data_IF_624812837916
#
_entry.id   IF_624812837916
#
_cell.length_a   1.000
_cell.length_b   1.000
_cell.length_c   1.000
_cell.angle_alpha   90.00
_cell.angle_beta   90.00
_cell.angle_gamma   90.00
#
_symmetry.space_group_name_H-M   'P 1'
#
loop_
_entity.id
_entity.type
_entity.pdbx_description
1 polymer ?
#
# COMPACT_ATOMS: atom_id res chain seq x y z
N UNK A 1 14.41 -50.25 -1.44
CA UNK A 1 14.67 -49.14 -2.04
C UNK A 1 14.89 -47.96 -0.53
N UNK A 2 15.80 -47.29 -0.91
CA UNK A 2 15.70 -46.32 0.23
C UNK A 2 14.98 -45.01 0.37
N UNK A 3 14.84 -44.13 2.03
CA UNK A 3 14.27 -43.00 1.75
C UNK A 3 15.52 -42.02 1.05
N UNK A 4 14.64 -40.65 -0.03
CA UNK A 4 16.06 -39.79 -0.24
C UNK A 4 15.84 -38.67 0.81
N UNK A 5 15.25 -38.55 1.82
CA UNK A 5 15.57 -37.97 3.00
C UNK A 5 16.31 -38.07 4.11
N UNK A 6 15.95 -39.19 4.79
CA UNK A 6 16.65 -40.03 5.72
C UNK A 6 17.58 -41.02 5.21
N UNK A 7 18.03 -41.48 4.16
CA UNK A 7 18.63 -42.68 4.22
C UNK A 7 18.09 -44.25 4.17
N UNK A 8 17.40 -44.08 5.34
CA UNK A 8 16.82 -45.28 5.85
C UNK A 8 16.62 -46.28 4.86
N UNK A 9 16.47 -47.89 4.74
CA UNK A 9 15.84 -48.58 3.78
C UNK A 9 14.17 -48.57 4.38
N UNK A 10 13.49 -48.39 2.95
CA UNK A 10 12.22 -48.79 3.42
C UNK A 10 11.45 -50.44 3.47
N UNK A 11 10.69 -50.52 4.36
CA UNK A 11 10.33 -52.26 4.03
C UNK A 11 9.64 -52.06 2.81
N UNK A 12 9.73 -53.77 2.38
CA UNK A 12 9.09 -53.62 1.18
C UNK A 12 7.58 -54.19 1.45
N UNK A 13 7.30 -53.37 0.34
CA UNK A 13 5.30 -53.74 0.25
C UNK A 13 4.80 -52.56 0.48
N UNK A 14 4.87 -51.69 0.61
CA UNK A 14 4.35 -50.36 1.40
C UNK A 14 4.29 -49.34 0.35
N UNK A 15 2.67 -49.54 0.09
CA UNK A 15 1.89 -48.33 -1.25
C UNK A 15 2.14 -46.88 0.01
N UNK A 16 2.25 -46.76 0.95
CA UNK A 16 2.65 -45.67 1.48
C UNK A 16 3.24 -44.45 1.25
N UNK A 17 2.61 -43.52 0.60
CA UNK A 17 3.29 -42.37 0.09
C UNK A 17 3.99 -41.36 1.63
N UNK A 18 4.10 -41.75 2.70
CA UNK A 18 4.90 -41.12 3.63
C UNK A 18 6.01 -41.74 3.88
N UNK A 19 7.12 -41.80 4.72
CA UNK A 19 7.94 -42.42 5.48
C UNK A 19 7.88 -42.68 6.80
N UNK A 20 7.72 -43.94 6.90
CA UNK A 20 7.80 -44.12 8.71
C UNK A 20 8.65 -43.96 9.54
N UNK A 21 9.82 -43.62 9.36
CA UNK A 21 10.61 -43.62 10.25
C UNK A 21 11.05 -41.56 10.15
N UNK A 22 10.39 -40.75 9.03
CA UNK A 22 10.86 -39.67 8.94
C UNK A 22 9.42 -38.90 8.94
N UNK A 23 8.91 -39.36 8.32
CA UNK A 23 7.12 -38.84 7.99
C UNK A 23 6.97 -38.20 7.27
N UNK A 24 8.17 -37.73 6.18
CA UNK A 24 7.68 -37.19 4.96
C UNK A 24 7.26 -37.93 3.80
N UNK A 25 6.80 -37.52 2.83
CA UNK A 25 6.15 -37.90 1.65
C UNK A 25 7.59 -38.55 0.75
N UNK A 26 7.69 -39.75 0.06
CA UNK A 26 8.26 -40.23 -0.44
C UNK A 26 8.61 -39.83 -1.79
N UNK A 27 7.44 -39.75 -2.54
CA UNK A 27 7.12 -39.34 -4.02
C UNK A 27 7.60 -38.08 -4.01
N UNK A 28 7.75 -37.35 -3.10
CA UNK A 28 7.89 -35.72 -3.27
C UNK A 28 9.67 -35.47 -3.55
N UNK A 29 10.03 -36.04 -4.30
CA UNK A 29 11.32 -35.78 -4.96
C UNK A 29 11.17 -34.58 -5.89
N UNK A 30 11.49 -33.24 -5.44
CA UNK A 30 10.65 -32.17 -6.58
C UNK A 30 10.01 -31.00 -5.27
N UNK A 31 11.09 -30.89 -4.28
CA UNK A 31 11.16 -29.60 -4.28
C UNK A 31 11.70 -28.79 -5.75
N UNK A 32 10.83 -28.42 -6.60
CA UNK A 32 11.53 -27.54 -7.81
C UNK A 32 12.58 -26.74 -6.98
N UNK A 33 13.77 -26.29 -7.80
CA UNK A 33 15.05 -25.33 -7.22
C UNK A 33 13.95 -24.31 -7.28
N UNK A 34 13.89 -23.56 -6.14
CA UNK A 34 13.76 -22.05 -5.57
C UNK A 34 14.98 -21.68 -6.62
N UNK A 35 14.77 -20.82 -6.98
CA UNK A 35 15.71 -20.60 -7.86
C UNK A 35 16.72 -19.19 -7.42
N UNK A 36 17.57 -19.67 -6.97
CA UNK A 36 18.36 -19.36 -5.96
C UNK A 36 18.76 -17.35 -6.00
N UNK A 37 18.67 -17.42 -7.23
CA UNK A 37 18.86 -15.81 -8.03
C UNK A 37 17.72 -15.23 -7.39
N UNK A 38 16.28 -15.66 -6.80
CA UNK A 38 14.82 -14.80 -6.47
C UNK A 38 15.41 -14.29 -4.95
N UNK A 39 15.99 -15.38 -4.63
CA UNK A 39 16.23 -15.47 -2.89
C UNK A 39 16.93 -14.53 -2.64
N UNK A 40 18.60 -14.44 -3.60
CA UNK A 40 19.16 -13.54 -3.48
C UNK A 40 19.07 -12.37 -3.81
N UNK A 41 18.13 -11.79 -5.03
CA UNK A 41 17.15 -10.41 -4.68
C UNK A 41 16.46 -9.98 -3.72
N UNK A 42 15.51 -11.12 -2.98
CA UNK A 42 14.66 -10.75 -1.95
C UNK A 42 15.36 -10.56 -0.54
N UNK A 43 16.37 -10.96 -0.40
CA UNK A 43 17.01 -11.30 0.59
C UNK A 43 18.39 -9.55 0.49
N UNK A 44 18.61 -9.31 -0.64
CA UNK A 44 19.60 -8.00 -1.10
C UNK A 44 18.17 -7.02 -0.62
N UNK A 45 17.04 -6.86 -1.17
CA UNK A 45 16.27 -6.00 -0.97
C UNK A 45 15.90 -5.61 0.52
N UNK A 46 15.43 -7.22 0.92
CA UNK A 46 15.19 -6.80 2.62
C UNK A 46 16.22 -6.06 3.27
N UNK A 47 17.62 -6.45 2.93
CA UNK A 47 18.97 -6.28 3.96
C UNK A 47 19.16 -4.41 3.59
N UNK A 48 18.35 -3.94 1.93
CA UNK A 48 18.51 -2.76 2.18
C UNK A 48 17.37 -1.68 2.57
N UNK A 49 16.30 -2.84 2.84
CA UNK A 49 15.23 -1.98 3.26
C UNK A 49 15.24 -1.57 4.46
N UNK A 50 16.33 -2.88 5.19
CA UNK A 50 16.59 -2.98 6.85
C UNK A 50 17.48 -2.16 7.20
N UNK A 51 18.69 -1.55 6.41
CA UNK A 51 19.43 -0.73 6.23
C UNK A 51 19.12 0.66 6.26
N UNK A 52 17.94 0.98 5.31
CA UNK A 52 17.70 2.49 5.01
C UNK A 52 16.57 2.64 6.99
N UNK A 53 15.48 1.52 6.53
CA UNK A 53 14.93 1.49 8.10
C UNK A 53 15.65 2.16 9.42
N UNK A 54 16.68 1.65 9.53
CA UNK A 54 17.98 1.65 10.76
C UNK A 54 18.45 2.88 10.62
N UNK A 55 18.77 3.27 9.25
CA UNK A 55 19.59 4.92 9.33
C UNK A 55 18.51 5.88 9.14
N UNK A 56 16.95 6.34 8.68
CA UNK A 56 16.32 6.93 9.12
C UNK A 56 15.98 6.87 11.05
N UNK A 57 15.65 6.02 11.62
CA UNK A 57 15.66 5.61 12.82
C UNK A 57 17.06 6.12 13.40
N UNK A 58 17.89 6.00 13.65
CA UNK A 58 19.01 6.64 13.83
C UNK A 58 19.04 8.37 13.26
N UNK A 59 18.18 9.02 12.65
CA UNK A 59 18.01 9.91 12.81
C UNK A 59 16.87 10.84 13.49
N UNK A 60 16.24 10.02 13.54
CA UNK A 60 14.88 10.87 14.33
C UNK A 60 15.21 10.07 15.87
N UNK A 61 16.24 9.20 16.27
CA UNK A 61 16.13 8.98 17.69
C UNK A 61 17.24 10.04 18.14
N UNK A 62 17.64 11.27 16.84
CA UNK A 62 18.67 11.67 17.83
C UNK A 62 18.38 13.29 18.28
N UNK A 63 19.03 12.63 20.02
CA UNK A 63 18.49 13.70 20.85
C UNK A 63 18.66 15.09 20.31
N UNK A 64 19.81 15.69 19.36
CA UNK A 64 20.03 16.82 18.91
C UNK A 64 19.07 17.30 17.50
N UNK A 65 18.19 16.62 17.41
CA UNK A 65 17.04 16.73 16.30
C UNK A 65 15.92 17.30 17.29
N UNK A 66 15.94 16.62 18.09
CA UNK A 66 14.46 16.81 19.25
C UNK A 66 14.42 18.01 19.79
N UNK A 67 15.73 18.49 20.04
CA UNK A 67 16.34 19.83 20.84
C UNK A 67 16.23 21.14 20.00
N UNK A 68 16.22 20.68 18.67
CA UNK A 68 15.92 21.78 17.48
C UNK A 68 14.46 21.86 16.83
N UNK A 69 13.41 20.52 17.50
CA UNK A 69 12.17 20.82 16.87
C UNK A 69 11.18 21.73 17.95
N UNK A 70 10.74 22.80 17.15
CA UNK A 70 9.22 23.17 18.22
C UNK A 70 8.68 21.83 18.98
N UNK A 71 8.65 22.18 20.19
CA UNK A 71 8.20 21.64 21.56
C UNK A 71 8.40 20.08 21.47
N UNK A 72 9.77 19.93 20.59
CA UNK A 72 10.61 18.27 20.76
C UNK A 72 9.98 17.60 20.30
N UNK A 73 8.47 17.71 19.49
CA UNK A 73 7.72 16.46 19.38
C UNK A 73 7.90 16.18 17.46
N UNK A 74 8.13 14.86 17.48
CA UNK A 74 7.97 14.15 16.34
C UNK A 74 7.17 14.19 15.17
N UNK A 75 5.93 14.40 16.17
CA UNK A 75 4.18 14.30 14.94
C UNK A 75 4.26 15.82 14.78
N UNK A 76 4.82 17.04 15.35
CA UNK A 76 4.64 18.18 14.93
C UNK A 76 5.39 18.82 14.11
N UNK A 77 6.49 17.71 13.97
CA UNK A 77 7.60 18.08 12.68
C UNK A 77 6.73 16.83 11.45
N UNK A 78 6.11 16.27 11.38
CA UNK A 78 5.12 15.49 10.57
C UNK A 78 3.69 16.56 10.09
N UNK A 79 3.24 17.04 10.84
CA UNK A 79 2.32 17.89 10.53
C UNK A 79 3.09 19.11 9.62
N UNK A 80 3.76 19.99 10.23
CA UNK A 80 4.88 21.10 9.47
C UNK A 80 5.21 20.47 7.89
N UNK A 81 5.74 19.25 7.80
CA UNK A 81 6.11 18.62 6.76
C UNK A 81 4.93 18.67 5.51
N UNK A 82 3.93 18.02 6.08
CA UNK A 82 2.21 18.25 5.76
C UNK A 82 1.89 19.47 5.18
N UNK A 83 2.11 20.29 5.97
CA UNK A 83 1.72 21.51 5.84
C UNK A 83 2.40 22.35 4.49
N UNK A 84 3.87 22.26 5.05
CA UNK A 84 4.66 22.37 3.98
C UNK A 84 4.79 21.81 2.34
N UNK A 85 4.40 20.68 2.03
CA UNK A 85 4.13 19.28 1.03
C UNK A 85 2.56 19.93 0.46
N UNK A 86 1.69 20.62 1.15
CA UNK A 86 0.68 21.14 0.82
C UNK A 86 1.01 22.78 0.30
N UNK A 87 1.71 23.74 0.67
CA UNK A 87 2.43 24.86 0.33
C UNK A 87 3.14 25.26 -1.04
N UNK A 88 3.99 24.34 -1.16
CA UNK A 88 5.22 24.01 -2.32
C UNK A 88 4.10 24.15 -3.18
N UNK A 89 3.31 23.04 -3.60
CA UNK A 89 3.34 23.19 -4.81
C UNK A 89 2.15 24.70 -5.22
N UNK A 90 1.35 25.48 -4.19
CA UNK A 90 0.35 26.30 -4.93
C UNK A 90 1.56 27.55 -5.35
N UNK A 91 2.89 27.29 -5.01
CA UNK A 91 3.46 28.19 -6.22
C UNK A 91 3.86 28.16 -7.37
N UNK A 92 3.40 29.17 -8.14
CA UNK A 92 3.12 29.59 -9.55
C UNK A 92 3.92 28.29 -10.49
N UNK A 93 5.06 28.28 -9.74
CA UNK A 93 6.16 27.20 -10.89
C UNK A 93 5.94 25.36 -10.43
N UNK A 94 5.54 25.29 -9.64
CA UNK A 94 5.36 23.68 -9.18
C UNK A 94 3.85 23.28 -9.66
N UNK A 95 4.16 22.97 -10.77
CA UNK A 95 2.93 21.72 -11.36
C UNK A 95 2.31 20.44 -10.83
N UNK A 96 1.59 20.62 -9.81
CA UNK A 96 1.25 19.66 -9.05
C UNK A 96 -0.08 19.48 -7.84
N UNK A 97 -1.41 19.76 -8.92
CA UNK A 97 -2.31 20.68 -7.98
C UNK A 97 -3.15 18.99 -6.88
N UNK A 98 -2.53 19.49 -5.62
CA UNK A 98 -3.57 18.73 -4.40
C UNK A 98 -4.67 19.38 -5.00
N UNK A 99 -5.84 18.42 -5.16
CA UNK A 99 -7.26 19.01 -5.34
C UNK A 99 -7.87 19.67 -3.65
N UNK A 100 -8.45 21.18 -4.32
CA UNK A 100 -8.63 22.40 -3.28
C UNK A 100 -9.37 21.13 -1.99
N UNK A 101 -9.79 20.64 -2.07
CA UNK A 101 -10.51 19.71 -0.82
C UNK A 101 -10.15 18.89 -0.30
N UNK A 102 -8.78 17.89 -0.65
CA UNK A 102 -7.79 17.57 -0.15
C UNK A 102 -6.42 17.83 0.69
N UNK A 103 -6.28 18.85 -0.28
CA UNK A 103 -5.57 20.01 0.32
C UNK A 103 -5.85 20.64 2.26
N UNK A 104 -7.31 20.87 1.89
CA UNK A 104 -8.28 21.74 3.22
C UNK A 104 -7.97 20.82 4.19
N UNK A 105 -8.79 19.18 4.01
CA UNK A 105 -8.67 17.89 5.01
C UNK A 105 -6.84 18.32 5.23
N UNK A 106 -5.91 17.90 4.32
CA UNK A 106 -4.49 17.96 4.79
C UNK A 106 -4.30 18.88 5.86
N UNK A 107 -4.77 20.13 5.36
CA UNK A 107 -4.22 21.43 6.54
C UNK A 107 -4.98 21.51 7.77
N UNK A 108 -6.37 21.61 8.03
CA UNK A 108 -7.14 21.07 9.04
C UNK A 108 -6.31 19.92 9.94
N UNK A 109 -5.96 18.59 9.71
CA UNK A 109 -5.82 17.66 9.97
C UNK A 109 -4.18 18.26 10.95
N UNK A 110 -3.18 18.41 9.80
CA UNK A 110 -2.27 18.95 10.82
C UNK A 110 -2.87 19.98 11.59
N UNK A 111 -3.41 21.37 11.47
CA UNK A 111 -3.61 22.33 12.50
C UNK A 111 -4.29 21.43 13.82
N UNK A 112 -4.89 20.37 13.40
CA UNK A 112 -5.51 19.89 14.78
C UNK A 112 -4.46 19.45 15.53
N UNK A 113 -3.70 17.99 14.71
CA UNK A 113 -2.53 17.86 15.72
C UNK A 113 -1.45 18.91 16.04
N UNK A 114 -1.61 20.08 15.47
CA UNK A 114 -0.41 21.06 16.00
C UNK A 114 -1.01 21.55 17.50
N UNK A 115 -2.46 21.75 17.60
CA UNK A 115 -3.66 21.86 18.26
C UNK A 115 -2.94 21.15 19.45
N UNK A 116 -3.51 19.85 19.23
CA UNK A 116 -3.58 18.63 20.50
C UNK A 116 -2.04 18.96 21.47
N UNK A 117 -0.89 19.05 20.28
CA UNK A 117 0.95 19.23 21.15
C UNK A 117 0.93 20.49 21.82
N UNK A 118 0.23 21.01 20.99
CA UNK A 118 0.39 22.50 22.03
C UNK A 118 -0.80 22.64 23.23
N UNK A 119 -1.96 21.44 23.45
CA UNK A 119 -2.06 21.65 24.94
C UNK A 119 -1.66 20.64 25.36
N UNK A 120 -0.80 19.88 25.04
CA UNK A 120 -0.13 18.84 26.12
C UNK A 120 0.90 19.36 26.25
N UNK A 121 1.34 20.43 25.92
CA UNK A 121 2.64 21.02 26.50
C UNK A 121 2.57 22.14 27.19
N UNK A 122 1.16 21.82 27.77
CA UNK A 122 0.57 22.79 29.36
C UNK A 122 0.06 24.46 28.43
N UNK A 123 0.24 24.61 26.75
CA UNK A 123 0.17 26.06 26.65
C UNK A 123 -1.75 26.59 26.58
N UNK A 124 -1.95 27.56 27.24
CA UNK A 124 -3.18 27.95 27.09
C UNK A 124 -3.72 28.04 25.46
N UNK A 125 -4.90 27.39 25.16
CA UNK A 125 -5.57 27.48 23.76
C UNK A 125 -6.76 28.42 23.68
N UNK A 126 -6.64 29.14 23.01
CA UNK A 126 -7.86 30.14 22.83
C UNK A 126 -9.61 29.39 22.82
N UNK A 127 -10.04 29.38 23.40
CA UNK A 127 -11.72 28.74 23.90
C UNK A 127 -12.24 28.22 22.49
N UNK A 128 -11.94 29.04 21.32
CA UNK A 128 -12.45 28.60 19.77
C UNK A 128 -11.87 26.82 19.32
N UNK A 129 -10.49 26.88 19.72
CA UNK A 129 -9.85 25.72 19.68
C UNK A 129 -9.87 24.62 20.18
N UNK A 130 -10.52 24.44 21.64
CA UNK A 130 -11.14 23.46 22.33
C UNK A 130 -11.90 21.98 21.81
N UNK A 131 -12.91 22.34 21.36
CA UNK A 131 -13.81 21.45 20.01
C UNK A 131 -12.42 20.38 19.20
N UNK A 132 -11.67 21.30 18.67
CA UNK A 132 -10.53 20.95 17.76
C UNK A 132 -9.44 19.95 18.72
N UNK A 133 -9.10 20.45 19.48
CA UNK A 133 -8.22 19.15 20.46
C UNK A 133 -9.07 17.86 20.94
N UNK A 134 -10.29 18.10 21.30
CA UNK A 134 -11.26 16.69 21.60
C UNK A 134 -11.40 16.05 20.64
N UNK A 135 -11.40 16.60 19.19
CA UNK A 135 -11.45 15.41 18.33
C UNK A 135 -9.84 15.67 18.16
N UNK A 136 -8.93 15.60 18.21
CA UNK A 136 -7.31 15.06 17.60
C UNK A 136 -6.91 14.56 18.87
N UNK A 137 -7.63 14.43 19.92
CA UNK A 137 -7.09 13.39 21.05
C UNK A 137 -7.97 11.92 21.00
N UNK A 138 -8.72 11.52 19.97
CA UNK A 138 -9.46 10.68 19.78
C UNK A 138 -8.41 9.43 19.40
N UNK A 139 -8.37 8.38 19.98
CA UNK A 139 -7.41 7.16 19.65
C UNK A 139 -7.31 6.82 18.17
N UNK A 140 -7.95 6.85 17.08
CA UNK A 140 -8.56 6.89 15.84
C UNK A 140 -7.57 8.16 15.47
N UNK A 141 -7.46 9.18 15.58
CA UNK A 141 -7.18 10.52 14.39
C UNK A 141 -5.85 10.41 14.11
N UNK A 142 -4.39 10.25 14.94
CA UNK A 142 -3.22 10.06 14.66
C UNK A 142 -3.02 8.97 13.63
N UNK A 143 -3.37 7.65 13.49
CA UNK A 143 -3.53 6.57 12.63
C UNK A 143 -3.96 6.92 11.55
N UNK A 144 -5.57 7.45 11.62
CA UNK A 144 -6.31 7.81 10.04
C UNK A 144 -5.04 8.95 9.81
N UNK A 145 -4.85 10.30 10.23
CA UNK A 145 -3.73 11.08 9.61
C UNK A 145 -2.82 10.66 8.88
N UNK A 146 -2.26 9.64 9.29
CA UNK A 146 -1.10 9.04 8.81
C UNK A 146 -1.31 7.75 7.47
N UNK A 147 -2.55 7.76 7.61
CA UNK A 147 -2.91 6.43 6.49
C UNK A 147 -3.14 7.14 5.32
N UNK A 148 -3.98 8.76 5.54
CA UNK A 148 -4.09 10.03 4.41
C UNK A 148 -3.05 10.54 4.05
N UNK A 149 -1.81 10.62 4.75
CA UNK A 149 -0.14 11.31 4.44
C UNK A 149 0.25 10.30 3.38
N UNK A 150 0.27 8.75 3.73
CA UNK A 150 0.72 7.54 3.20
C UNK A 150 0.42 7.53 1.98
N UNK A 151 -1.43 7.25 1.90
CA UNK A 151 -1.97 7.38 0.84
C UNK A 151 -1.63 8.40 -0.20
N UNK A 152 -1.27 9.98 0.69
CA UNK A 152 -1.06 11.04 -0.30
C UNK A 152 0.61 10.33 -1.06
N UNK A 153 1.48 10.79 0.32
CA UNK A 153 2.88 10.55 -0.27
C UNK A 153 2.72 9.07 -1.68
N UNK A 154 2.25 8.27 -1.64
CA UNK A 154 1.89 7.52 -2.68
C UNK A 154 1.16 7.83 -4.08
N UNK A 155 0.33 8.48 -3.67
CA UNK A 155 -0.50 8.96 -4.90
C UNK A 155 0.21 10.07 -5.92
N UNK A 156 0.99 10.99 -5.17
CA UNK A 156 1.94 11.58 -5.30
C UNK A 156 3.83 11.63 -5.53
N UNK A 157 3.83 10.60 -5.69
CA UNK A 157 5.31 9.91 -6.65
C UNK A 157 5.46 10.43 -7.50
N UNK A 158 6.22 11.36 -7.91
CA UNK A 158 7.07 12.05 -9.15
C UNK A 158 8.31 12.35 -9.21
N UNK A 159 8.92 13.41 -9.96
CA UNK A 159 10.25 13.96 -9.68
C UNK A 159 9.70 15.18 -9.13
N UNK A 160 10.15 15.30 -7.82
CA UNK A 160 9.49 16.65 -7.04
C UNK A 160 9.90 16.64 -5.62
N UNK A 161 9.71 18.36 -5.75
CA UNK A 161 10.32 18.11 -4.39
C UNK A 161 9.21 18.14 -2.91
N UNK A 162 7.92 18.11 -3.74
CA UNK A 162 6.45 18.07 -2.69
C UNK A 162 6.09 16.55 -2.51
N UNK A 163 6.25 15.45 -3.42
CA UNK A 163 6.95 14.46 -3.26
C UNK A 163 7.58 13.77 -1.87
N UNK A 164 8.72 14.52 -2.27
CA UNK A 164 9.46 13.86 -1.39
C UNK A 164 9.53 14.63 0.22
N UNK A 165 8.73 15.47 0.45
CA UNK A 165 8.12 16.18 1.62
C UNK A 165 7.34 15.23 2.10
N UNK A 166 5.88 14.92 1.24
CA UNK A 166 5.18 14.16 1.75
C UNK A 166 5.60 12.56 2.03
N UNK A 167 6.63 11.93 1.27
CA UNK A 167 7.68 10.67 1.72
C UNK A 167 7.75 10.70 3.34
N UNK A 168 8.41 12.29 3.52
CA UNK A 168 9.52 12.20 4.41
C UNK A 168 8.35 12.43 5.64
N UNK A 169 7.46 13.09 5.10
CA UNK A 169 5.93 13.56 6.38
C UNK A 169 5.48 11.68 7.27
N UNK A 170 5.16 10.70 5.63
CA UNK A 170 4.60 9.64 6.00
C UNK A 170 5.81 9.18 6.61
N UNK A 171 6.96 8.89 6.58
CA UNK A 171 7.81 8.13 7.27
C UNK A 171 8.24 8.38 8.85
N UNK A 172 8.17 10.11 8.68
CA UNK A 172 8.13 10.52 10.78
C UNK A 172 6.97 9.91 11.10
N UNK A 173 5.56 10.21 10.51
CA UNK A 173 4.66 9.74 11.22
C UNK A 173 3.97 8.48 11.43
N UNK A 174 4.73 8.09 10.43
CA UNK A 174 4.76 6.44 10.49
C UNK A 174 5.63 5.89 11.66
N UNK A 175 6.51 6.49 11.78
CA UNK A 175 7.66 5.96 12.61
C UNK A 175 7.56 6.24 14.16
N UNK A 176 6.51 6.82 14.22
CA UNK A 176 5.62 7.56 15.67
C UNK A 176 4.48 6.81 15.86
N UNK A 177 4.30 6.33 14.62
CA UNK A 177 2.76 5.24 14.89
C UNK A 177 2.92 3.96 15.32
N UNK A 178 4.54 3.28 14.53
CA UNK A 178 5.06 2.53 14.55
C UNK A 178 5.49 1.91 15.92
N UNK A 179 6.22 3.30 16.67
CA UNK A 179 6.52 2.80 18.10
C UNK A 179 5.39 2.97 19.23
N UNK A 180 4.45 4.07 19.04
CA UNK A 180 2.97 3.64 19.92
C UNK A 180 2.45 2.45 19.89
N UNK A 181 2.58 1.97 18.50
CA UNK A 181 1.75 0.79 18.20
C UNK A 181 2.34 -0.70 19.07
N UNK A 182 3.90 -0.55 19.02
CA UNK A 182 4.91 -1.60 19.77
C UNK A 182 5.01 -1.60 21.30
N UNK A 183 4.36 -0.27 21.91
CA UNK A 183 4.48 0.09 23.29
C UNK A 183 2.59 -0.26 23.54
N UNK A 184 1.84 -0.55 22.94
CA UNK A 184 0.49 -0.97 23.18
C UNK A 184 0.48 -2.07 23.15
N UNK A 185 -0.43 -2.73 24.16
CA UNK A 185 -0.69 -4.09 24.36
C UNK A 185 -1.35 -4.83 23.03
N UNK A 186 -1.84 -4.50 21.97
CA UNK A 186 -1.98 -4.70 20.72
C UNK A 186 -1.00 -5.08 20.26
N UNK A 187 0.56 -4.66 20.45
CA UNK A 187 1.59 -5.15 19.86
C UNK A 187 2.12 -6.23 20.55
N UNK A 188 1.91 -6.84 21.92
CA UNK A 188 2.25 -8.06 22.50
C UNK A 188 2.75 -9.09 21.72
N UNK A 189 3.54 -9.68 21.91
CA UNK A 189 4.35 -11.09 21.84
C UNK A 189 3.65 -12.27 22.14
N UNK A 190 2.74 -11.83 22.80
CA UNK A 190 2.35 -13.47 23.75
C UNK A 190 1.25 -13.91 23.47
N UNK A 191 0.71 -13.85 22.03
CA UNK A 191 0.12 -14.86 20.91
C UNK A 191 0.62 -15.53 20.48
N UNK A 192 1.04 -16.99 20.65
CA UNK A 192 1.48 -18.08 20.28
C UNK A 192 1.25 -18.08 18.29
N UNK A 193 2.66 -17.38 17.85
CA UNK A 193 1.98 -17.47 16.43
C UNK A 193 1.92 -18.95 15.34
N UNK A 194 0.95 -18.69 15.12
CA UNK A 194 0.24 -19.73 14.22
C UNK A 194 1.59 -19.59 12.66
N UNK A 195 1.52 -21.17 12.58
CA UNK A 195 1.79 -21.15 11.48
C UNK A 195 1.59 -20.36 9.79
N UNK A 196 -0.08 -20.61 9.84
CA UNK A 196 -0.78 -20.09 9.33
C UNK A 196 -1.01 -18.19 8.73
N UNK A 197 -0.68 -17.94 9.97
CA UNK A 197 -0.76 -15.88 10.18
C UNK A 197 0.35 -15.37 9.26
N UNK A 198 1.80 -16.46 9.24
CA UNK A 198 2.78 -15.81 9.06
C UNK A 198 2.62 -16.06 7.13
N UNK A 199 2.09 -16.98 6.50
CA UNK A 199 1.63 -16.87 5.48
C UNK A 199 0.74 -16.33 4.81
N UNK A 200 -0.22 -16.14 5.63
CA UNK A 200 -1.19 -15.49 5.26
C UNK A 200 -0.93 -13.75 5.58
N UNK A 201 0.29 -13.58 6.34
CA UNK A 201 0.73 -12.15 6.45
C UNK A 201 1.77 -12.04 5.02
N UNK A 202 2.57 -12.97 4.43
CA UNK A 202 3.28 -13.17 3.62
C UNK A 202 2.27 -12.67 2.06
N UNK A 203 1.37 -13.41 2.15
CA UNK A 203 0.09 -13.46 0.97
C UNK A 203 -0.26 -11.48 0.72
N UNK A 204 -1.05 -11.67 1.53
CA UNK A 204 -1.38 -10.48 2.19
C UNK A 204 -0.51 -9.18 1.33
N UNK A 205 0.73 -9.06 1.63
CA UNK A 205 1.82 -8.17 1.60
C UNK A 205 2.41 -8.27 0.34
N UNK A 206 2.47 -9.54 0.01
CA UNK A 206 2.82 -9.34 -1.51
C UNK A 206 1.52 -8.98 -2.31
N UNK A 207 0.58 -9.97 -2.27
CA UNK A 207 -0.65 -9.12 -2.97
C UNK A 207 -0.32 -7.26 -3.06
N UNK A 208 -0.96 -6.68 -1.91
CA UNK A 208 -0.66 -5.50 -1.47
C UNK A 208 0.49 -4.74 -2.18
N UNK A 209 1.83 -5.21 -2.47
CA UNK A 209 2.76 -4.78 -2.91
C UNK A 209 2.59 -5.29 -4.62
N UNK A 210 2.11 -6.22 -4.91
CA UNK A 210 1.66 -6.12 -6.12
C UNK A 210 0.85 -5.28 -6.87
N UNK A 211 -0.29 -4.99 -6.34
CA UNK A 211 -1.29 -3.77 -6.21
C UNK A 211 -0.62 -2.81 -6.62
N UNK A 212 0.29 -2.22 -5.46
CA UNK A 212 1.13 -0.89 -5.35
C UNK A 212 1.96 -0.78 -6.68
N UNK A 213 2.68 -1.81 -7.40
CA UNK A 213 3.56 -1.40 -8.13
C UNK A 213 2.50 -1.65 -9.30
N UNK A 214 1.38 -2.50 -9.45
CA UNK A 214 0.86 -2.32 -10.54
C UNK A 214 -0.36 -1.00 -10.81
N UNK A 215 -0.49 -0.06 -9.79
CA UNK A 215 -0.70 1.22 -9.91
C UNK A 215 0.30 2.43 -10.36
N UNK A 216 1.72 2.11 -10.30
CA UNK A 216 2.32 2.86 -10.47
C UNK A 216 2.52 2.44 -12.36
N UNK A 217 2.31 1.39 -12.72
CA UNK A 217 2.87 1.28 -14.12
C UNK A 217 1.26 1.42 -14.63
N UNK A 218 1.30 2.00 -16.45
CA UNK A 218 0.53 2.74 -16.98
C UNK A 218 -0.63 1.56 -17.50
N UNK A 219 -1.81 2.21 -16.87
CA UNK A 219 -3.32 1.93 -17.25
C UNK A 219 -4.24 1.98 -18.12
N UNK A 220 -3.93 3.36 -18.56
CA UNK A 220 -4.69 3.46 -19.68
C UNK A 220 -3.85 4.37 -20.60
N UNK A 221 -4.67 4.75 -22.03
CA UNK A 221 -4.12 5.84 -22.29
C UNK A 221 -4.89 7.39 -22.14
N UNK A 222 -4.33 7.89 -21.00
CA UNK A 222 -5.38 8.55 -19.98
C UNK A 222 -5.13 10.27 -20.51
N UNK A 223 -6.22 10.93 -21.04
CA UNK A 223 -6.48 12.23 -20.75
C UNK A 223 -5.93 13.46 -19.70
N UNK A 224 -4.67 12.99 -19.37
CA UNK A 224 -3.97 13.96 -18.34
C UNK A 224 -2.99 15.08 -19.30
N UNK A 225 -3.61 16.06 -19.34
CA UNK A 225 -2.55 16.96 -19.81
C UNK A 225 -0.90 16.84 -19.47
N UNK A 226 0.07 16.73 -20.52
CA UNK A 226 0.96 16.70 -19.58
C UNK A 226 1.62 18.60 -19.93
N UNK A 227 2.02 18.94 -18.83
CA UNK A 227 2.72 20.33 -18.76
C UNK A 227 3.57 20.62 -19.67
N UNK A 228 4.25 19.74 -20.13
CA UNK A 228 5.45 19.52 -20.99
C UNK A 228 5.19 19.65 -22.35
N UNK A 229 5.71 20.66 -23.22
CA UNK A 229 5.95 20.71 -24.61
C UNK A 229 6.35 19.13 -25.54
N UNK A 230 5.33 18.38 -25.72
CA UNK A 230 5.39 17.43 -26.06
C UNK A 230 5.55 16.85 -27.76
N UNK A 231 6.48 16.73 -28.49
CA UNK A 231 5.97 16.24 -29.91
C UNK A 231 5.38 15.15 -29.85
N UNK A 232 4.63 14.95 -30.36
CA UNK A 232 4.39 13.99 -31.42
C UNK A 232 4.34 13.66 -32.67
N UNK A 233 4.40 12.41 -33.13
CA UNK A 233 3.86 11.84 -34.74
C UNK A 233 2.28 11.30 -34.35
N UNK A 234 1.46 12.08 -35.39
CA UNK A 234 0.29 11.52 -34.95
C UNK A 234 -0.33 11.14 -36.48
N UNK A 235 -0.21 9.60 -37.04
CA UNK A 235 -0.54 8.72 -37.82
C UNK A 235 -2.13 9.52 -38.28
N UNK A 236 -2.47 10.24 -39.34
CA UNK A 236 -3.86 10.12 -39.90
C UNK A 236 -3.72 9.46 -41.29
N UNK A 237 -5.08 8.68 -41.00
CA UNK A 237 -5.26 7.88 -41.88
C UNK A 237 -6.68 7.56 -42.77
N UNK A 238 -6.58 8.67 -44.25
CA UNK A 238 -7.53 9.00 -44.72
C UNK A 238 -7.39 7.81 -45.77
N UNK A 239 -8.89 7.41 -45.93
CA UNK A 239 -9.77 5.89 -46.73
C UNK A 239 -10.66 6.74 -47.44
N UNK A 240 -10.21 6.92 -48.79
CA UNK A 240 -10.76 7.22 -49.99
C UNK A 240 -11.64 6.03 -50.92
N UNK A 241 -12.72 5.90 -51.16
CA UNK A 241 -13.55 5.21 -51.20
C UNK A 241 -13.73 5.61 -53.01
N UNK A 242 -13.62 4.85 -54.25
CA UNK A 242 -13.72 5.18 -55.39
C UNK A 242 -15.07 4.60 -55.61
N UNK A 243 -15.37 5.60 -56.62
CA UNK A 243 -16.81 4.86 -57.43
C UNK A 243 -16.64 3.12 -57.74
N UNK A 244 -15.78 2.68 -58.36
CA UNK A 244 -14.96 1.67 -58.39
C UNK A 244 -15.11 0.61 -57.27
N UNK A 245 -15.40 1.00 -55.73
CA UNK A 245 -14.91 0.24 -54.84
C UNK A 245 -13.26 -0.17 -54.34
N UNK A 246 -12.33 0.76 -55.21
CA UNK A 246 -11.31 0.81 -55.20
C UNK A 246 -10.75 1.44 -53.90
N UNK A 247 -9.90 1.34 -52.89
CA UNK A 247 -9.45 1.54 -51.30
C UNK A 247 -8.39 2.26 -52.06
N UNK A 248 -8.29 3.41 -52.23
CA UNK A 248 -7.37 4.29 -51.19
C UNK A 248 -6.94 4.60 -50.11
N UNK A 249 -5.60 4.41 -49.79
CA UNK A 249 -5.42 4.01 -48.14
C UNK A 249 -4.18 5.22 -48.30
N UNK A 250 -4.00 6.65 -48.08
CA UNK A 250 -3.50 7.67 -47.31
C UNK A 250 -2.98 7.98 -46.06
N UNK A 251 -2.01 7.60 -45.89
CA UNK A 251 -0.85 8.15 -44.33
C UNK A 251 -0.13 9.04 -44.70
N UNK A 252 -1.19 10.17 -43.34
CA UNK A 252 -0.18 11.47 -43.58
C UNK A 252 0.19 11.52 -42.10
N UNK A 253 1.23 11.42 -42.12
CA UNK A 253 2.45 11.35 -40.60
C UNK A 253 2.82 12.93 -40.40
N UNK A 254 1.91 13.62 -39.45
CA UNK A 254 2.08 14.62 -38.83
C UNK A 254 2.98 15.02 -37.67
N UNK A 255 3.90 15.83 -37.63
CA UNK A 255 4.28 15.95 -36.16
C UNK A 255 3.34 17.23 -35.55
N UNK A 256 2.65 17.38 -34.86
CA UNK A 256 2.02 17.87 -33.73
C UNK A 256 2.65 18.50 -32.20
N UNK A 257 3.04 19.66 -32.46
CA UNK A 257 3.96 20.18 -31.01
C UNK A 257 2.75 20.54 -30.63
N UNK A 258 2.34 20.64 -29.35
CA UNK A 258 1.46 21.02 -28.22
C UNK A 258 2.54 22.09 -27.42
N UNK A 259 2.35 23.46 -27.97
CA UNK A 259 2.82 24.43 -27.07
C UNK A 259 2.24 25.51 -26.40
N UNK A 260 1.30 24.96 -26.17
CA UNK A 260 -0.10 25.73 -25.75
C UNK A 260 0.06 24.88 -24.17
N UNK A 261 0.78 26.44 -22.99
CA UNK A 261 0.06 25.41 -21.49
C UNK A 261 -1.36 25.44 -20.77
N UNK A 262 -2.32 25.12 -21.73
CA UNK A 262 -3.45 24.83 -21.59
C UNK A 262 -3.44 23.04 -21.36
N UNK A 263 -4.75 22.48 -21.18
CA UNK A 263 -4.52 21.22 -21.22
C UNK A 263 -5.31 20.70 -22.61
N UNK A 264 -4.52 20.93 -23.47
CA UNK A 264 -4.45 19.88 -24.83
C UNK A 264 -4.93 18.65 -24.81
N UNK A 265 -5.71 17.52 -25.10
CA UNK A 265 -5.65 16.61 -24.82
C UNK A 265 -4.40 15.67 -25.47
N UNK A 266 -3.80 15.68 -25.01
CA UNK A 266 -2.48 14.46 -24.94
C UNK A 266 -2.71 13.02 -24.66
N UNK A 267 -2.68 12.26 -25.33
CA UNK A 267 -2.78 10.79 -24.75
C UNK A 267 -1.57 10.02 -24.21
N UNK A 268 -1.95 10.56 -23.11
CA UNK A 268 -0.49 10.22 -22.21
C UNK A 268 -0.59 8.85 -21.21
N UNK A 269 0.35 7.79 -21.31
CA UNK A 269 0.13 6.98 -20.42
C UNK A 269 0.02 7.23 -19.04
N UNK A 270 -1.18 7.18 -18.93
CA UNK A 270 -2.05 7.71 -17.01
C UNK A 270 -1.99 6.08 -16.39
N UNK A 271 -1.18 6.38 -15.20
CA UNK A 271 -0.80 5.86 -13.75
C UNK A 271 -2.15 5.28 -13.75
N UNK A 272 -2.23 4.13 -12.91
CA UNK A 272 -3.75 4.05 -11.92
C UNK A 272 -3.82 4.92 -10.80
N UNK A 273 -2.84 5.42 -10.12
CA UNK A 273 -2.88 6.51 -9.29
C UNK A 273 -3.88 7.91 -9.63
N UNK A 274 -4.04 8.07 -10.99
CA UNK A 274 -4.50 9.30 -11.63
C UNK A 274 -6.22 8.70 -11.58
N UNK A 275 -6.67 7.54 -11.74
CA UNK A 275 -7.79 7.58 -11.78
C UNK A 275 -8.92 7.59 -10.58
N UNK A 276 -10.14 8.05 -10.62
CA UNK A 276 -11.05 7.97 -9.88
C UNK A 276 -11.12 7.12 -9.04
N UNK A 277 -11.18 7.16 -7.67
CA UNK A 277 -11.25 6.29 -6.21
C UNK A 277 -9.87 5.50 -6.52
N UNK A 278 -8.99 5.98 -6.75
CA UNK A 278 -7.67 5.47 -6.51
C UNK A 278 -7.24 5.70 -4.92
N UNK A 279 -7.55 6.82 -4.28
CA UNK A 279 -7.78 6.78 -2.58
C UNK A 279 -8.17 5.93 -2.05
N UNK A 280 -8.92 6.07 -2.36
CA UNK A 280 -10.00 5.17 -1.78
C UNK A 280 -9.49 3.28 -1.68
N UNK A 281 -8.93 3.04 -2.78
CA UNK A 281 -8.48 1.51 -2.89
C UNK A 281 -7.19 1.88 -2.37
N UNK A 282 -6.46 2.49 -1.89
CA UNK A 282 -4.87 2.67 -1.62
C UNK A 282 -5.50 2.34 -0.20
N UNK A 283 -6.00 3.28 0.73
CA UNK A 283 -6.36 3.09 1.76
C UNK A 283 -7.33 1.77 2.46
N UNK A 284 -8.05 1.47 1.27
CA UNK A 284 -8.47 -0.24 1.63
C UNK A 284 -7.40 -1.10 1.41
N UNK A 285 -6.64 -1.10 0.59
CA UNK A 285 -5.35 -2.12 0.71
C UNK A 285 -4.09 -1.52 1.58
N UNK A 286 -4.27 -0.54 2.52
CA UNK A 286 -3.64 -0.21 4.10
C UNK A 286 -4.21 -0.98 5.13
N UNK A 287 -5.60 -0.96 5.10
CA UNK A 287 -6.40 -1.32 6.16
C UNK A 287 -6.14 -2.90 6.18
N UNK A 288 -6.58 -3.72 4.74
CA UNK A 288 -5.97 -5.12 4.57
C UNK A 288 -5.12 -5.20 4.90
N UNK A 289 -3.97 -4.48 4.80
CA UNK A 289 -2.48 -4.40 4.83
C UNK A 289 -2.78 -4.60 6.91
N UNK A 290 -3.06 -3.63 7.47
CA UNK A 290 -3.38 -3.61 9.05
C UNK A 290 -3.86 -4.82 9.57
N UNK A 291 -5.17 -5.42 8.73
CA UNK A 291 -5.61 -6.81 9.03
C UNK A 291 -5.39 -7.76 9.40
N UNK A 292 -4.58 -7.71 8.18
CA UNK A 292 -3.68 -9.11 7.81
C UNK A 292 -2.44 -9.09 9.00
N UNK A 293 -1.61 -7.94 9.61
CA UNK A 293 -0.95 -7.56 10.57
C UNK A 293 -1.06 -7.90 11.74
N UNK A 294 -2.83 -7.20 11.72
CA UNK A 294 -2.48 -7.44 13.49
C UNK A 294 -4.04 -8.11 14.22
N UNK A 295 -4.03 -9.21 14.71
CA UNK A 295 -5.00 -10.39 15.02
C UNK A 295 -6.36 -9.30 15.48
N UNK A 296 -5.76 -9.07 16.99
CA UNK A 296 -6.63 -8.14 17.73
C UNK A 296 -7.47 -7.11 16.73
N UNK A 297 -6.57 -6.63 15.94
CA UNK A 297 -7.87 -5.48 15.12
C UNK A 297 -8.85 -6.25 14.07
N UNK A 298 -8.48 -7.80 13.53
CA UNK A 298 -9.28 -8.90 13.01
C UNK A 298 -10.60 -9.08 13.81
N UNK A 299 -10.35 -9.43 14.80
CA UNK A 299 -11.26 -9.99 15.87
C UNK A 299 -12.02 -8.74 16.24
N UNK A 300 -11.83 -7.56 16.26
CA UNK A 300 -12.82 -6.61 16.76
C UNK A 300 -13.49 -5.80 15.48
N UNK A 301 -13.45 -6.72 14.42
CA UNK A 301 -13.95 -6.30 12.96
C UNK A 301 -14.95 -6.78 12.77
N UNK A 302 -16.33 -6.93 12.09
CA UNK A 302 -17.00 -7.79 11.50
C UNK A 302 -16.29 -8.80 10.49
N UNK A 303 -16.43 -10.11 10.29
CA UNK A 303 -15.41 -10.97 9.49
C UNK A 303 -15.86 -10.69 8.13
N UNK A 304 -17.05 -10.36 7.55
CA UNK A 304 -17.43 -10.13 6.57
C UNK A 304 -16.26 -8.90 6.04
N UNK A 305 -15.93 -8.10 6.62
CA UNK A 305 -15.11 -6.54 6.15
C UNK A 305 -14.28 -6.83 5.40
N UNK A 306 -13.12 -7.59 5.74
CA UNK A 306 -12.20 -8.14 4.54
C UNK A 306 -12.47 -8.54 3.56
N UNK A 307 -13.40 -9.57 3.12
CA UNK A 307 -14.23 -9.73 2.16
C UNK A 307 -14.75 -8.62 1.29
N UNK A 308 -15.63 -7.82 1.37
CA UNK A 308 -16.15 -6.77 1.10
C UNK A 308 -14.79 -5.51 0.26
N UNK A 309 -14.26 -5.34 0.96
CA UNK A 309 -13.22 -4.56 0.65
C UNK A 309 -12.32 -5.06 -0.14
N UNK A 310 -11.86 -6.22 -0.06
CA UNK A 310 -10.82 -6.45 -1.20
C UNK A 310 -11.73 -6.95 -2.93
N UNK A 311 -12.76 -7.33 -2.31
CA UNK A 311 -14.49 -7.46 -3.44
C UNK A 311 -14.51 -6.12 -4.34
N UNK A 312 -14.47 -5.07 -3.38
CA UNK A 312 -14.62 -3.96 -3.72
C UNK A 312 -13.27 -3.42 -4.63
N UNK A 313 -12.09 -3.33 -4.30
CA UNK A 313 -11.23 -3.22 -5.28
C UNK A 313 -10.56 -3.68 -6.33
N UNK A 314 -11.41 -5.27 -6.02
CA UNK A 314 -11.26 -5.86 -7.35
C UNK A 314 -12.22 -5.61 -8.37
N UNK A 315 -13.61 -4.85 -8.08
CA UNK A 315 -14.14 -4.79 -8.89
C UNK A 315 -14.08 -3.78 -9.29
N UNK A 316 -13.44 -2.35 -8.77
CA UNK A 316 -12.63 -0.94 -9.15
C UNK A 316 -11.50 -1.46 -10.42
N UNK A 317 -10.41 -2.32 -9.91
CA UNK A 317 -9.87 -2.60 -10.56
C UNK A 317 -10.11 -2.97 -12.39
N UNK A 318 -11.61 -3.61 -12.11
CA UNK A 318 -11.84 -4.22 -13.51
C UNK A 318 -13.29 -3.62 -14.25
N UNK A 319 -13.29 -2.40 -13.33
CA UNK A 319 -14.05 -0.77 -14.31
C UNK A 319 -12.29 -0.13 -15.02
N UNK A 320 -11.38 -0.47 -14.75
CA UNK A 320 -10.39 -0.29 -16.00
C UNK A 320 -8.82 -0.92 -16.53
N UNK A 321 -9.67 -2.22 -16.55
CA UNK A 321 -9.49 -3.62 -17.63
C UNK A 321 -8.81 -2.49 -18.94
N UNK A 322 -7.60 -2.79 -19.51
CA UNK A 322 -6.89 -2.50 -20.76
C UNK A 322 -6.17 -3.61 -20.89
N UNK A 323 -5.48 -3.58 -22.16
CA UNK A 323 -4.42 -4.59 -22.90
C UNK A 323 -3.01 -4.43 -22.19
N UNK A 324 -3.11 -3.75 -21.15
CA UNK A 324 -1.68 -2.98 -20.94
C UNK A 324 -1.00 -3.63 -19.09
N UNK A 325 0.06 -3.56 -18.86
CA UNK A 325 0.52 -4.43 -18.09
C UNK A 325 0.07 -3.70 -16.68
N UNK A 326 -0.29 -2.72 -16.29
CA UNK A 326 -0.44 -2.50 -15.04
C UNK A 326 -1.96 -3.11 -14.46
N UNK A 327 -2.98 -3.14 -15.13
CA UNK A 327 -4.15 -3.99 -14.70
C UNK A 327 -4.21 -5.21 -14.13
N UNK A 328 -3.17 -5.91 -15.35
CA UNK A 328 -2.98 -7.22 -15.33
C UNK A 328 -1.79 -7.33 -13.52
N UNK A 329 -0.70 -6.82 -13.28
CA UNK A 329 -0.53 -7.20 -12.21
C UNK A 329 -1.32 -6.51 -10.71
N UNK A 330 -1.93 -5.42 -11.07
CA UNK A 330 -2.98 -5.20 -9.88
C UNK A 330 -4.04 -6.39 -9.64
N UNK A 331 -4.39 -7.11 -10.40
CA UNK A 331 -5.61 -8.14 -10.46
C UNK A 331 -5.00 -9.35 -10.05
N UNK A 332 -3.66 -9.74 -10.91
CA UNK A 332 -2.92 -10.65 -9.93
C UNK A 332 -2.16 -10.90 -8.65
N UNK A 333 -1.95 -9.08 -8.06
CA UNK A 333 -2.19 -8.52 -6.44
C UNK A 333 -3.01 -8.95 -6.11
N UNK A 334 -4.03 -8.63 -6.12
CA UNK A 334 -5.64 -8.31 -5.29
C UNK A 334 -6.28 -9.74 -5.49
N UNK A 335 -6.11 -10.96 -6.45
CA UNK A 335 -6.10 -12.25 -6.71
C UNK A 335 -5.52 -12.87 -5.39
N UNK A 336 -4.60 -12.41 -5.36
CA UNK A 336 -3.67 -13.18 -4.24
C UNK A 336 -3.87 -12.69 -2.82
N UNK A 337 -4.30 -11.83 -2.19
CA UNK A 337 -5.73 -11.10 -1.20
C UNK A 337 -6.59 -11.33 -1.44
N UNK A 338 -7.06 -11.94 -1.76
CA UNK A 338 -8.93 -12.48 -2.13
C UNK A 338 -8.79 -14.09 -1.46
N UNK A 339 -7.88 -15.07 -2.33
CA UNK A 339 -7.56 -16.26 -2.14
C UNK A 339 -6.97 -16.34 -0.46
N UNK A 340 -6.27 -15.63 -0.11
CA UNK A 340 -5.68 -15.06 1.36
C UNK A 340 -6.80 -15.04 2.41
N UNK A 341 -7.75 -14.27 2.06
CA UNK A 341 -8.76 -13.72 2.57
C UNK A 341 -9.91 -14.65 2.74
N UNK A 342 -10.07 -15.80 1.59
CA UNK A 342 -10.92 -16.69 1.45
C UNK A 342 -10.63 -18.01 2.09
N UNK A 343 -9.48 -18.04 2.01
CA UNK A 343 -8.76 -19.43 3.15
C UNK A 343 -8.80 -18.87 4.43
N UNK A 344 -8.97 -18.10 5.05
CA UNK A 344 -8.99 -17.99 6.35
C UNK A 344 -10.37 -17.73 6.74
N UNK A 345 -11.22 -17.32 5.81
CA UNK A 345 -12.91 -17.33 5.81
C UNK A 345 -13.47 -18.60 5.96
N UNK A 346 -12.81 -19.63 5.15
CA UNK A 346 -13.21 -20.94 5.42
C UNK A 346 -12.44 -22.03 5.91
N UNK A 347 -11.32 -21.61 6.35
CA UNK A 347 -10.94 -22.28 7.47
C UNK A 347 -11.67 -22.84 8.65
N UNK A 348 -11.65 -24.05 8.87
CA UNK A 348 -12.35 -25.18 10.00
C UNK A 348 -12.57 -24.27 11.01
N UNK A 349 -13.43 -23.78 11.75
CA UNK A 349 -13.69 -22.99 12.81
C UNK A 349 -13.89 -24.27 13.51
N UNK A 350 -12.50 -24.37 14.48
CA UNK A 350 -12.26 -25.79 15.55
C UNK A 350 -13.38 -24.88 16.71
N UNK A 351 -14.43 -25.80 16.90
CA UNK A 351 -15.46 -25.75 17.92
C UNK A 351 -14.95 -25.16 19.20
N UNK A 352 -14.97 -23.75 19.69
CA UNK A 352 -14.96 -23.89 21.33
C UNK A 352 -14.43 -25.17 21.90
N UNK A 353 -13.65 -25.73 22.67
CA UNK A 353 -13.70 -26.56 23.69
C UNK A 353 -15.19 -26.59 24.45
N UNK A 354 -15.58 -27.83 24.56
CA UNK A 354 -17.18 -28.10 25.17
C UNK A 354 -16.65 -27.26 26.48
N UNK A 355 -17.69 -26.67 27.44
CA UNK A 355 -17.44 -26.31 28.46
C UNK A 355 -17.75 -27.03 29.98
N UNK A 356 -16.18 -26.74 30.26
CA UNK A 356 -16.09 -27.78 31.36
C UNK A 356 -17.06 -27.99 32.81
N UNK A 357 -17.57 -29.69 32.90
CA UNK A 357 -18.90 -29.24 33.83
C UNK A 357 -18.34 -28.99 35.12
N UNK A 358 -19.42 -28.63 35.43
CA UNK A 358 -19.41 -27.59 36.81
C UNK A 358 -18.55 -28.67 37.89
N UNK A 359 -17.60 -28.55 38.33
CA UNK A 359 -17.23 -29.32 39.32
C UNK A 359 -18.04 -29.47 40.47
N UNK A 360 -18.58 -30.76 40.74
CA UNK A 360 -19.89 -31.23 41.48
C UNK A 360 -18.82 -30.84 42.90
N UNK A 361 -19.70 -29.88 43.81
CA UNK A 361 -18.81 -30.21 45.32
C UNK A 361 -19.26 -31.45 45.60
#
# INVERSE_FOLDING_TARGET
MSCPHCGQPLPEGLSSRTCPHCGRDVTRTGDAPESPVMDDVADKAQRAADSAGRAVRTVLDDPRLRERLPGGSLPLLGAGLVAAAVLVPVLPFVGGGLGLSWAALMLVASGMLGAREWSAAGRALPPALAPVVKWAEHPAFLPLFTALTVTQAFLSLELGVAPLLWVLAAVVLGSVQWRAFRASPMGEASLPRRPGEVRLKRWVFAGVAACALGMLLPWSASWTGSLVPTARMERQRDITIDNNFAWDIQEHHTWKFNTLVFPASTPGAGTGRGRLGATGVVLGLLALGVLASVRRAREAVPSALPALLAGLITLWALTGLSARPGPWLFLLGILAVDVAVAREGLGPRREAPPPEPPASA
#
